data_IF_107520844726
#
_entry.id   IF_107520844726
#
_cell.length_a   1.000
_cell.length_b   1.000
_cell.length_c   1.000
_cell.angle_alpha   90.00
_cell.angle_beta   90.00
_cell.angle_gamma   90.00
#
_symmetry.space_group_name_H-M   'P 1'
#
loop_
_entity.id
_entity.type
_entity.pdbx_description
1 polymer ?
#
# COMPACT_ATOMS: atom_id res chain seq x y z
N UNK A 1 7.80 36.91 45.84
CA UNK A 1 9.11 35.85 45.84
C UNK A 1 10.07 36.04 44.45
N UNK A 2 10.99 35.63 44.87
CA UNK A 2 11.66 35.99 43.05
C UNK A 2 11.54 35.32 42.73
N UNK A 3 12.32 35.50 41.09
CA UNK A 3 12.64 34.65 39.63
C UNK A 3 14.05 34.69 39.77
N UNK A 4 14.24 33.31 39.87
CA UNK A 4 15.46 31.96 39.38
C UNK A 4 15.68 32.05 38.09
N UNK A 5 16.26 32.32 37.99
CA UNK A 5 17.82 32.63 35.94
C UNK A 5 17.35 30.94 36.15
N UNK A 6 16.94 30.36 35.45
CA UNK A 6 17.94 29.05 34.92
C UNK A 6 18.50 29.65 33.57
N UNK A 7 19.62 29.61 32.72
CA UNK A 7 20.15 29.88 31.51
C UNK A 7 19.87 28.51 30.26
N UNK A 8 19.41 29.20 29.02
CA UNK A 8 19.07 28.48 28.37
C UNK A 8 20.49 26.76 27.63
N UNK A 9 20.09 25.30 28.00
CA UNK A 9 20.40 24.80 27.33
C UNK A 9 20.61 24.33 26.09
N UNK A 10 21.32 24.61 25.00
CA UNK A 10 20.93 24.24 23.85
C UNK A 10 21.55 22.65 23.98
N UNK A 11 20.71 22.16 23.22
CA UNK A 11 20.57 20.24 22.93
C UNK A 11 21.15 20.24 21.74
N UNK A 12 22.97 20.32 21.92
CA UNK A 12 23.38 19.76 20.54
C UNK A 12 22.66 18.38 20.28
N UNK A 13 22.44 18.08 18.92
CA UNK A 13 22.31 17.03 18.57
C UNK A 13 23.36 16.39 18.36
N UNK A 14 24.15 14.72 18.64
CA UNK A 14 25.38 14.35 17.83
C UNK A 14 24.90 13.54 16.66
N UNK A 15 25.48 14.04 15.68
CA UNK A 15 25.45 13.07 14.33
C UNK A 15 26.48 11.93 14.62
N UNK A 16 25.74 10.74 14.69
CA UNK A 16 26.68 9.35 14.68
C UNK A 16 27.01 9.08 13.47
N UNK A 17 28.59 9.06 13.30
CA UNK A 17 29.41 8.56 11.84
C UNK A 17 29.17 7.35 11.95
N UNK A 18 29.06 7.00 10.83
CA UNK A 18 28.48 5.30 9.95
C UNK A 18 29.83 4.47 10.06
N UNK A 19 30.14 3.72 11.14
CA UNK A 19 31.68 2.79 11.84
C UNK A 19 30.51 1.75 12.16
N UNK A 20 29.82 1.20 12.02
CA UNK A 20 29.85 0.24 12.78
C UNK A 20 30.56 -0.89 12.13
N UNK A 21 31.39 -1.71 12.72
CA UNK A 21 32.47 -2.85 12.17
C UNK A 21 31.82 -4.31 11.80
N UNK A 22 31.51 -4.72 11.05
CA UNK A 22 31.06 -5.93 10.85
C UNK A 22 31.67 -6.66 11.53
N UNK A 23 31.57 -7.68 12.26
CA UNK A 23 32.18 -9.01 12.68
C UNK A 23 31.47 -10.11 11.55
N UNK A 24 32.58 -11.20 11.47
CA UNK A 24 32.23 -12.60 10.60
C UNK A 24 31.24 -13.12 11.14
N UNK A 25 30.64 -13.00 12.75
CA UNK A 25 29.52 -14.11 12.76
C UNK A 25 27.96 -13.51 12.54
N UNK A 26 27.58 -12.22 11.85
CA UNK A 26 26.78 -11.52 11.59
C UNK A 26 26.38 -11.90 9.92
N UNK A 27 27.59 -12.48 9.27
CA UNK A 27 27.47 -12.58 7.98
C UNK A 27 26.87 -14.07 7.47
N UNK A 28 27.09 -14.82 8.50
CA UNK A 28 26.51 -16.29 8.45
C UNK A 28 24.93 -16.29 8.55
N UNK A 29 24.73 -15.19 9.83
CA UNK A 29 23.68 -14.87 9.87
C UNK A 29 22.49 -14.28 9.01
N UNK A 30 22.88 -13.53 8.00
CA UNK A 30 22.81 -12.77 7.04
C UNK A 30 22.74 -13.65 5.91
N UNK A 31 23.57 -14.65 5.18
CA UNK A 31 23.82 -15.90 4.58
C UNK A 31 22.40 -16.64 4.70
N UNK A 32 23.08 -17.10 6.22
CA UNK A 32 21.39 -18.29 6.14
C UNK A 32 20.07 -17.45 5.86
N UNK A 33 19.59 -16.47 6.35
CA UNK A 33 18.75 -15.62 6.06
C UNK A 33 18.07 -15.32 5.17
N UNK A 34 19.07 -15.20 4.18
CA UNK A 34 19.16 -14.95 2.51
C UNK A 34 19.16 -16.33 1.89
N UNK A 35 19.17 -17.46 2.43
CA UNK A 35 19.23 -18.57 1.63
C UNK A 35 17.90 -19.45 2.80
N UNK A 36 17.26 -18.60 4.06
CA UNK A 36 16.08 -19.44 4.14
C UNK A 36 14.69 -18.64 3.22
N UNK A 37 15.26 -17.06 2.81
CA UNK A 37 14.48 -16.33 1.98
C UNK A 37 14.53 -16.83 0.45
N UNK A 38 15.42 -17.62 0.02
CA UNK A 38 15.72 -18.65 -1.23
C UNK A 38 15.25 -20.13 -1.37
N UNK A 39 14.74 -20.83 -0.38
CA UNK A 39 14.76 -21.69 -0.19
C UNK A 39 12.96 -22.65 -0.08
N UNK A 40 12.24 -21.36 0.12
CA UNK A 40 11.03 -21.54 -0.85
C UNK A 40 11.12 -20.47 -1.82
N UNK A 41 11.73 -20.47 -2.62
CA UNK A 41 11.32 -20.54 -4.21
C UNK A 41 10.64 -21.67 -4.48
N UNK A 42 9.49 -21.55 -4.47
CA UNK A 42 8.33 -22.47 -5.19
C UNK A 42 8.93 -22.37 -6.68
N UNK A 43 9.36 -23.39 -7.05
CA UNK A 43 9.40 -23.10 -8.52
C UNK A 43 7.71 -23.13 -9.27
N UNK A 44 7.55 -21.98 -9.75
CA UNK A 44 6.26 -21.57 -9.99
C UNK A 44 6.64 -22.42 -11.76
N UNK A 45 5.93 -23.72 -11.98
CA UNK A 45 6.03 -23.59 -13.29
C UNK A 45 4.85 -22.92 -14.20
N UNK A 46 5.42 -22.44 -15.22
CA UNK A 46 4.60 -21.87 -16.25
C UNK A 46 3.09 -22.81 -16.31
N UNK A 47 2.60 -23.60 -15.47
CA UNK A 47 1.48 -24.71 -15.94
C UNK A 47 0.56 -24.87 -14.66
N UNK A 48 0.60 -24.19 -13.70
CA UNK A 48 0.11 -24.00 -12.87
C UNK A 48 -0.60 -22.54 -12.27
N UNK A 49 -1.10 -22.22 -13.19
CA UNK A 49 -2.13 -21.09 -14.13
C UNK A 49 -3.76 -21.80 -13.37
N UNK A 50 -3.89 -21.15 -12.04
CA UNK A 50 -5.69 -21.73 -11.84
C UNK A 50 -6.00 -20.18 -12.58
N UNK A 51 -7.16 -20.86 -13.43
CA UNK A 51 -7.58 -20.27 -14.14
C UNK A 51 -8.57 -19.20 -13.87
N UNK A 52 -8.59 -18.06 -13.85
CA UNK A 52 -9.31 -16.99 -13.50
C UNK A 52 -10.79 -16.91 -14.34
N UNK A 53 -12.16 -17.44 -13.09
CA UNK A 53 -13.23 -17.71 -14.19
C UNK A 53 -13.37 -16.54 -14.53
N UNK A 54 -14.41 -16.41 -15.76
CA UNK A 54 -15.14 -15.64 -16.83
C UNK A 54 -16.17 -14.57 -15.73
N UNK A 55 -16.75 -15.32 -14.46
CA UNK A 55 -17.21 -14.06 -13.40
C UNK A 55 -16.61 -13.10 -12.73
N UNK A 56 -15.18 -14.14 -12.08
CA UNK A 56 -14.23 -13.23 -11.49
C UNK A 56 -14.28 -11.83 -12.55
N UNK A 57 -13.40 -12.19 -14.09
CA UNK A 57 -12.75 -11.54 -14.66
C UNK A 57 -13.80 -10.30 -15.14
N UNK A 58 -14.84 -11.05 -15.08
CA UNK A 58 -16.38 -9.68 -15.90
C UNK A 58 -16.40 -8.91 -14.32
N UNK A 59 -16.29 -9.08 -13.34
CA UNK A 59 -15.61 -7.94 -12.02
C UNK A 59 -15.04 -7.26 -12.42
N UNK A 60 -13.64 -7.93 -12.53
CA UNK A 60 -12.43 -7.16 -12.46
C UNK A 60 -13.00 -6.00 -13.75
N UNK A 61 -13.09 -6.35 -15.05
CA UNK A 61 -13.68 -5.33 -15.57
C UNK A 61 -14.32 -4.55 -15.95
N UNK A 62 -15.40 -5.10 -15.23
CA UNK A 62 -16.24 -3.83 -14.40
C UNK A 62 -15.52 -2.77 -13.41
N UNK A 63 -14.58 -3.29 -12.58
CA UNK A 63 -14.38 -2.20 -11.82
C UNK A 63 -12.94 -1.25 -12.67
N UNK A 64 -12.34 -1.93 -13.22
CA UNK A 64 -11.64 -1.05 -14.21
C UNK A 64 -12.53 0.02 -15.15
N UNK A 65 -13.11 -0.31 -15.84
CA UNK A 65 -13.91 0.02 -16.66
C UNK A 65 -14.24 1.59 -15.54
N UNK A 66 -14.94 1.54 -14.90
CA UNK A 66 -15.50 2.51 -13.69
C UNK A 66 -14.62 2.99 -13.54
N UNK A 67 -13.28 2.96 -13.49
CA UNK A 67 -12.30 3.57 -12.85
C UNK A 67 -11.39 4.13 -13.77
N UNK A 68 -11.64 4.08 -15.04
CA UNK A 68 -11.03 4.67 -15.86
C UNK A 68 -11.91 6.14 -16.56
N UNK A 69 -13.13 5.72 -16.18
CA UNK A 69 -14.35 6.38 -16.81
C UNK A 69 -14.09 8.09 -15.65
N UNK A 70 -13.77 7.44 -14.78
CA UNK A 70 -13.50 8.44 -13.67
C UNK A 70 -12.37 9.16 -13.91
N UNK A 71 -11.40 8.70 -13.68
CA UNK A 71 -9.87 9.25 -14.16
C UNK A 71 -9.68 9.68 -15.46
N UNK A 72 -10.07 9.65 -16.19
CA UNK A 72 -10.51 10.40 -17.79
C UNK A 72 -10.68 11.77 -17.31
N UNK A 73 -11.97 12.06 -16.70
CA UNK A 73 -12.45 12.80 -16.16
C UNK A 73 -12.03 14.31 -15.28
N UNK A 74 -11.45 13.20 -14.05
CA UNK A 74 -11.19 13.85 -12.85
C UNK A 74 -8.88 13.92 -12.76
N UNK A 75 -8.90 13.50 -13.91
CA UNK A 75 -6.79 13.34 -13.86
C UNK A 75 -7.12 14.84 -15.28
N UNK A 76 -7.39 15.47 -15.89
CA UNK A 76 -7.44 16.83 -16.40
C UNK A 76 -7.82 17.99 -15.44
N UNK A 77 -8.67 17.66 -14.47
CA UNK A 77 -9.01 18.45 -13.70
C UNK A 77 -7.98 18.55 -12.42
N UNK A 78 -7.16 17.42 -12.40
CA UNK A 78 -6.63 17.66 -11.40
C UNK A 78 -5.21 18.24 -11.86
N UNK A 79 -4.61 18.03 -13.23
CA UNK A 79 -3.56 18.69 -13.71
C UNK A 79 -3.77 20.24 -14.09
N UNK A 80 -5.08 20.25 -14.49
CA UNK A 80 -5.40 22.14 -14.17
C UNK A 80 -4.51 22.95 -12.99
N UNK A 81 -5.68 22.06 -12.09
CA UNK A 81 -5.25 22.60 -10.14
C UNK A 81 -3.69 22.39 -10.18
N UNK A 82 -3.14 21.93 -10.49
CA UNK A 82 -1.77 21.61 -9.83
C UNK A 82 -1.14 23.20 -11.29
N UNK A 83 -1.41 23.54 -12.11
CA UNK A 83 -0.76 24.38 -13.12
C UNK A 83 -1.52 25.74 -12.31
N UNK A 84 -2.58 25.76 -11.72
CA UNK A 84 -2.32 27.39 -11.63
C UNK A 84 -1.84 28.22 -10.44
N UNK A 85 -0.27 27.75 -10.22
CA UNK A 85 0.49 29.21 -9.87
C UNK A 85 0.17 29.24 -8.21
N UNK A 86 -0.34 28.16 -7.50
CA UNK A 86 -1.27 28.86 -5.93
C UNK A 86 -2.18 29.08 -5.37
N UNK A 87 -3.28 29.74 -6.48
CA UNK A 87 -4.42 30.32 -6.59
C UNK A 87 -5.68 29.06 -6.16
N UNK A 88 -5.48 27.92 -6.92
CA UNK A 88 -6.54 26.78 -7.08
C UNK A 88 -5.37 25.76 -6.91
N UNK A 89 -4.55 25.12 -5.95
CA UNK A 89 -3.62 24.34 -5.38
C UNK A 89 -4.40 23.44 -5.36
N UNK A 90 -4.19 21.92 -5.39
CA UNK A 90 -5.33 20.89 -5.15
C UNK A 90 -5.31 20.75 -3.57
N UNK A 91 -6.31 20.85 -2.83
CA UNK A 91 -6.50 20.27 -1.68
C UNK A 91 -5.76 18.79 -1.57
N UNK A 92 -5.87 18.97 0.13
CA UNK A 92 -5.01 17.92 0.70
C UNK A 92 -5.68 16.27 0.39
N UNK A 93 -7.39 16.69 0.37
CA UNK A 93 -8.32 15.60 0.22
C UNK A 93 -8.52 15.18 -1.34
N UNK A 94 -8.28 16.07 -2.38
CA UNK A 94 -8.10 16.27 -3.87
C UNK A 94 -7.24 15.32 -4.10
N UNK A 95 -5.80 15.47 -3.63
CA UNK A 95 -4.58 14.54 -3.57
C UNK A 95 -4.98 13.59 -3.19
N UNK A 96 -5.53 13.32 -2.22
CA UNK A 96 -5.64 11.62 -1.17
C UNK A 96 -6.58 11.16 -2.49
N UNK A 97 -7.67 11.41 -2.44
CA UNK A 97 -8.09 11.10 -3.34
C UNK A 97 -7.86 10.69 -4.91
N UNK A 98 -7.03 11.59 -5.43
CA UNK A 98 -6.66 11.44 -6.68
C UNK A 98 -5.48 9.81 -6.64
N UNK A 99 -4.73 10.30 -5.17
CA UNK A 99 -3.76 8.75 -4.86
C UNK A 99 -4.62 7.80 -4.97
N UNK A 100 -5.58 7.81 -4.21
CA UNK A 100 -6.50 6.38 -4.24
C UNK A 100 -6.97 5.80 -5.83
N UNK A 101 -7.32 6.93 -6.61
CA UNK A 101 -8.02 6.66 -7.69
C UNK A 101 -6.93 5.82 -8.41
N UNK A 102 -5.50 6.31 -8.90
CA UNK A 102 -4.48 5.98 -9.61
C UNK A 102 -4.13 4.76 -8.92
N UNK A 103 -3.82 4.80 -7.71
CA UNK A 103 -3.15 3.22 -7.08
C UNK A 103 -4.55 2.21 -7.53
N UNK A 104 -5.81 2.09 -6.76
CA UNK A 104 -6.65 1.24 -7.60
C UNK A 104 -6.62 0.93 -9.05
N UNK A 105 -6.48 1.83 -9.85
CA UNK A 105 -6.42 1.85 -11.28
C UNK A 105 -5.22 0.80 -11.39
N UNK A 106 -4.23 0.91 -11.36
CA UNK A 106 -2.83 0.44 -11.04
C UNK A 106 -2.90 -0.95 -10.84
N UNK A 107 -2.99 -1.53 -9.56
CA UNK A 107 -3.27 -2.55 -9.01
C UNK A 107 -4.61 -3.54 -9.74
N UNK A 108 -5.25 -2.54 -10.27
CA UNK A 108 -6.51 -3.72 -10.96
C UNK A 108 -5.55 -4.23 -12.71
N UNK A 109 -4.34 -2.85 -13.00
CA UNK A 109 -4.45 -3.26 -15.07
C UNK A 109 -3.04 -3.14 -14.69
N UNK A 110 -2.14 -3.53 -14.31
CA UNK A 110 -0.50 -3.71 -14.18
C UNK A 110 -0.19 -4.54 -15.12
N UNK A 111 0.22 -5.05 -15.84
CA UNK A 111 0.15 -6.54 -16.72
C UNK A 111 1.63 -6.72 -15.88
N UNK A 112 2.78 -6.13 -15.42
CA UNK A 112 3.94 -6.25 -14.31
C UNK A 112 3.42 -7.34 -13.67
N UNK A 113 2.44 -6.44 -12.76
CA UNK A 113 2.09 -7.20 -11.03
C UNK A 113 1.31 -8.62 -11.71
N UNK A 114 0.61 -8.24 -12.81
CA UNK A 114 -0.13 -10.10 -13.53
C UNK A 114 0.66 -10.78 -13.65
N UNK A 115 1.92 -10.82 -14.60
CA UNK A 115 2.96 -11.36 -15.19
C UNK A 115 4.04 -12.46 -14.15
N UNK A 116 4.40 -10.85 -13.28
CA UNK A 116 4.52 -11.42 -11.72
C UNK A 116 5.95 -10.55 -11.48
N UNK A 117 5.81 -10.36 -10.35
CA UNK A 117 6.89 -9.08 -9.59
C UNK A 117 7.81 -10.14 -8.18
N UNK A 118 8.77 -9.92 -8.37
CA UNK A 118 9.39 -11.02 -7.16
C UNK A 118 9.19 -12.34 -6.67
N UNK A 119 8.63 -13.16 -7.78
CA UNK A 119 8.40 -14.46 -7.71
C UNK A 119 6.41 -14.61 -7.51
N UNK A 120 6.00 -13.64 -7.71
CA UNK A 120 4.24 -13.26 -6.95
C UNK A 120 3.52 -12.29 -8.49
N UNK A 121 2.66 -13.21 -8.25
CA UNK A 121 1.62 -12.65 -9.19
C UNK A 121 0.58 -12.07 -8.46
N UNK A 122 0.07 -11.01 -9.24
CA UNK A 122 -0.64 -10.03 -8.70
C UNK A 122 -2.10 -9.80 -9.58
N UNK A 123 -3.42 -11.21 -9.45
CA UNK A 123 -4.58 -10.76 -10.30
C UNK A 123 -5.36 -10.13 -9.44
N UNK A 124 -5.94 -9.41 -9.30
CA UNK A 124 -6.66 -8.78 -8.12
C UNK A 124 -8.33 -8.16 -8.55
N UNK A 125 -8.57 -8.67 -7.41
CA UNK A 125 -10.09 -7.89 -7.08
C UNK A 125 -10.35 -7.19 -6.35
N UNK A 126 -10.40 -5.92 -6.70
CA UNK A 126 -10.70 -4.82 -5.75
C UNK A 126 -12.23 -5.77 -4.53
N UNK A 127 -12.18 -5.69 -3.14
CA UNK A 127 -13.25 -5.97 -1.91
C UNK A 127 -13.18 -4.97 -1.26
N UNK A 128 -14.53 -4.49 -0.15
CA UNK A 128 -15.18 -3.65 0.52
C UNK A 128 -15.30 -2.47 0.14
N UNK A 129 -14.96 -1.43 0.29
CA UNK A 129 -15.31 -0.06 0.43
C UNK A 129 -14.63 0.59 -1.12
N UNK A 130 -15.70 0.92 -2.20
CA UNK A 130 -15.26 1.09 -3.69
C UNK A 130 -13.74 2.73 -3.55
N UNK A 131 -13.25 2.21 -4.88
CA UNK A 131 -12.05 3.86 -4.43
C UNK A 131 -13.17 4.84 -4.66
N UNK A 132 -12.74 6.32 -4.01
CA UNK A 132 -12.97 7.54 -4.36
C UNK A 132 -13.52 7.59 -6.35
N UNK A 133 -14.85 8.10 -5.92
CA UNK A 133 -15.40 8.44 -7.52
C UNK A 133 -14.71 9.84 -7.92
N UNK A 134 -14.54 10.81 -7.34
CA UNK A 134 -14.31 12.30 -7.85
C UNK A 134 -13.01 12.48 -6.82
N UNK A 135 -12.34 13.48 -7.50
CA UNK A 135 -11.64 14.60 -6.50
C UNK A 135 -12.30 15.12 -5.35
N UNK A 136 -13.44 15.26 -4.82
CA UNK A 136 -14.28 15.89 -4.04
C UNK A 136 -14.82 15.03 -2.80
N UNK A 137 -14.92 13.62 -4.04
CA UNK A 137 -15.48 12.62 -2.62
C UNK A 137 -14.80 13.04 -1.09
N UNK A 138 -16.14 12.36 -0.38
CA UNK A 138 -15.42 12.96 1.12
C UNK A 138 -14.35 11.92 1.50
N UNK A 139 -13.18 12.11 2.47
CA UNK A 139 -12.33 11.28 2.88
C UNK A 139 -12.73 10.08 3.57
N UNK A 140 -12.31 9.28 2.92
CA UNK A 140 -12.89 7.88 4.36
C UNK A 140 -11.49 7.37 4.91
N UNK A 141 -11.82 7.23 6.08
CA UNK A 141 -10.70 6.71 6.92
C UNK A 141 -10.36 5.61 7.14
N UNK A 142 -9.02 5.10 6.81
CA UNK A 142 -8.91 3.74 6.97
C UNK A 142 -7.92 3.38 6.19
N UNK A 143 -7.86 1.95 5.73
CA UNK A 143 -7.48 1.32 4.75
C UNK A 143 -7.66 1.74 3.07
N UNK A 144 -7.04 2.17 2.32
CA UNK A 144 -7.73 2.80 1.09
C UNK A 144 -8.25 1.75 0.18
N UNK A 145 -7.42 0.31 0.03
CA UNK A 145 -8.06 -0.44 -1.06
C UNK A 145 -7.62 -1.79 -0.01
N UNK A 146 -8.68 -3.31 -0.39
CA UNK A 146 -8.28 -3.91 0.07
C UNK A 146 -8.77 -5.27 -1.18
N UNK A 147 -7.88 -5.94 -1.82
CA UNK A 147 -7.86 -7.12 -2.92
C UNK A 147 -8.12 -8.27 -2.55
N UNK A 148 -8.70 -9.11 -3.32
CA UNK A 148 -8.38 -10.64 -2.85
C UNK A 148 -7.48 -10.82 -4.07
N UNK A 149 -6.39 -11.82 -3.99
CA UNK A 149 -5.54 -11.94 -5.20
C UNK A 149 -6.06 -13.48 -5.71
N UNK A 150 -6.18 -13.23 -7.14
CA UNK A 150 -7.35 -14.92 -7.85
C UNK A 150 -6.30 -15.55 -7.90
N UNK A 151 -4.42 -15.32 -7.95
CA UNK A 151 -3.22 -16.22 -7.99
C UNK A 151 -2.74 -16.00 -6.24
N UNK A 152 -2.98 -17.70 -6.17
CA UNK A 152 -2.10 -17.61 -4.95
C UNK A 152 -0.62 -18.08 -5.17
N UNK A 153 0.37 -17.02 -4.30
CA UNK A 153 0.20 -16.19 -3.08
C UNK A 153 0.93 -14.95 -3.59
N UNK A 154 0.30 -13.41 -3.15
CA UNK A 154 -0.52 -13.60 -1.55
C UNK A 154 -1.74 -13.88 -1.83
N UNK A 155 -2.73 -14.40 -0.64
CA UNK A 155 -3.73 -14.26 -0.32
C UNK A 155 -4.84 -12.97 -1.05
N UNK A 156 -4.35 -11.70 0.13
CA UNK A 156 -4.54 -10.38 0.07
C UNK A 156 -3.63 -9.77 -0.47
N UNK A 157 -4.38 -8.28 -0.37
CA UNK A 157 -3.03 -7.26 -0.56
C UNK A 157 -4.21 -6.08 0.21
N UNK A 158 -3.17 -5.55 0.91
CA UNK A 158 -3.63 -3.86 1.70
C UNK A 158 -2.84 -3.27 0.98
N UNK A 159 -3.97 -2.02 0.30
CA UNK A 159 -3.20 -0.52 -0.36
C UNK A 159 -2.98 0.60 0.27
N UNK A 160 -2.14 0.80 0.68
CA UNK A 160 -2.13 2.74 1.19
C UNK A 160 -2.09 3.53 -0.04
N UNK A 161 -1.96 4.26 -0.22
CA UNK A 161 -2.06 5.53 -1.71
C UNK A 161 -1.41 6.43 -0.51
N UNK A 162 -0.36 7.30 -1.39
CA UNK A 162 0.29 8.65 -0.74
C UNK A 162 0.47 9.17 -2.15
N UNK A 163 -0.06 10.77 -1.86
CA UNK A 163 0.75 11.56 -3.17
C UNK A 163 1.70 12.58 -2.99
N UNK A 164 2.97 12.30 -3.65
CA UNK A 164 3.92 13.66 -3.34
C UNK A 164 4.87 12.84 -2.07
N UNK A 165 4.83 14.20 -1.48
CA UNK A 165 5.40 13.95 0.00
C UNK A 165 5.37 13.17 1.15
N UNK A 166 3.99 13.03 0.76
CA UNK A 166 2.68 12.34 2.24
C UNK A 166 3.84 10.68 2.65
N UNK A 167 3.25 10.78 3.95
CA UNK A 167 4.01 9.73 4.24
C UNK A 167 3.04 8.47 5.21
N UNK A 168 2.88 7.44 5.57
CA UNK A 168 2.46 6.39 6.07
C UNK A 168 2.67 7.46 7.72
N UNK A 169 1.29 7.24 8.50
CA UNK A 169 1.62 7.78 9.88
C UNK A 169 1.98 7.30 11.02
N UNK A 170 3.66 7.15 11.65
CA UNK A 170 3.83 6.59 12.70
C UNK A 170 2.75 6.31 14.08
N UNK A 171 2.50 7.03 14.39
CA UNK A 171 1.46 7.43 14.96
C UNK A 171 -0.16 7.45 15.47
N UNK A 172 -0.41 6.43 15.23
CA UNK A 172 -2.19 5.78 15.31
C UNK A 172 -2.37 5.73 16.37
N UNK A 173 -3.59 5.07 17.03
CA UNK A 173 -4.32 4.36 17.73
C UNK A 173 -3.82 2.89 18.05
N UNK A 174 -3.62 2.26 17.20
CA UNK A 174 -3.45 0.90 16.57
C UNK A 174 -2.37 0.82 16.77
N UNK A 175 -1.10 1.53 16.75
CA UNK A 175 0.21 1.21 16.25
C UNK A 175 0.18 2.17 14.80
N UNK A 176 2.00 1.68 13.99
CA UNK A 176 2.20 2.46 12.85
C UNK A 176 0.74 2.39 11.95
N UNK A 177 0.59 3.22 10.85
CA UNK A 177 -0.15 2.88 10.01
C UNK A 177 0.40 2.04 8.84
N UNK A 178 -0.20 0.69 8.19
CA UNK A 178 0.10 -0.15 7.86
C UNK A 178 1.01 -1.40 8.60
N UNK A 179 0.82 -1.45 9.99
CA UNK A 179 1.60 -2.44 10.62
C UNK A 179 -0.13 -3.28 10.65
N UNK A 180 0.84 -4.61 10.99
CA UNK A 180 -0.32 -5.72 11.01
C UNK A 180 -1.45 -5.72 12.37
N UNK A 181 -0.71 -5.34 13.28
CA UNK A 181 -1.96 -4.57 14.17
C UNK A 181 -2.92 -3.58 13.81
N UNK A 182 -2.65 -2.35 13.36
CA UNK A 182 -3.10 -1.39 12.35
C UNK A 182 -4.16 -2.10 11.22
N UNK A 183 -3.95 -2.90 10.68
CA UNK A 183 -4.45 -3.65 9.77
C UNK A 183 -5.62 -4.76 10.23
N UNK A 184 -5.49 -5.13 11.16
CA UNK A 184 -6.34 -6.11 11.87
C UNK A 184 -7.71 -5.63 12.46
N UNK A 185 -7.15 -4.41 12.89
CA UNK A 185 -8.23 -3.43 13.84
C UNK A 185 -8.83 -2.54 12.89
N UNK A 186 -8.44 -2.15 11.30
CA UNK A 186 -9.14 -1.60 10.49
C UNK A 186 -9.95 -2.89 9.57
N UNK A 187 -9.84 -4.00 9.70
CA UNK A 187 -10.52 -5.19 8.84
C UNK A 187 -11.65 -5.25 10.05
N UNK A 188 -11.27 -5.33 11.40
CA UNK A 188 -12.59 -5.70 12.22
C UNK A 188 -13.57 -4.35 11.98
N UNK A 189 -13.26 -3.15 11.96
CA UNK A 189 -14.30 -2.05 12.16
C UNK A 189 -14.82 -2.32 10.73
N UNK A 190 -14.64 -2.52 8.98
CA UNK A 190 -14.87 -2.30 8.22
C UNK A 190 -15.90 -3.82 8.27
N UNK A 191 -15.52 -5.05 8.44
CA UNK A 191 -16.52 -6.17 9.32
C UNK A 191 -17.78 -6.07 10.41
N UNK A 192 -17.55 -5.28 11.05
CA UNK A 192 -18.44 -4.35 12.05
C UNK A 192 -19.49 -3.44 11.35
N UNK A 193 -18.97 -2.76 10.52
CA UNK A 193 -19.88 -1.90 9.11
C UNK A 193 -20.58 -2.48 8.66
N UNK A 194 -20.34 -3.57 8.02
CA UNK A 194 -20.85 -4.43 7.03
C UNK A 194 -20.11 -4.49 5.81
N UNK A 195 -18.69 -3.64 5.61
CA UNK A 195 -18.70 -3.18 4.35
C UNK A 195 -17.97 -4.09 3.76
N UNK A 196 -17.49 -5.05 4.78
CA UNK A 196 -16.70 -6.58 4.60
C UNK A 196 -17.75 -7.44 5.37
N UNK A 197 -17.55 -9.06 4.59
CA UNK A 197 -18.35 -9.88 5.46
C UNK A 197 -17.85 -10.04 6.17
N UNK A 198 -18.54 -10.66 7.88
CA UNK A 198 -17.29 -11.20 8.63
C UNK A 198 -16.59 -12.15 8.21
N UNK A 199 -17.18 -13.31 7.12
CA UNK A 199 -16.19 -14.42 6.43
C UNK A 199 -15.05 -14.28 6.13
N UNK A 200 -14.66 -12.85 5.14
CA UNK A 200 -13.99 -11.96 4.58
C UNK A 200 -13.21 -11.53 5.40
N UNK A 201 -13.85 -11.25 6.46
CA UNK A 201 -12.70 -10.02 7.66
C UNK A 201 -11.94 -11.33 8.23
N UNK A 202 -12.56 -12.85 8.56
CA UNK A 202 -11.61 -13.57 9.29
C UNK A 202 -10.78 -14.26 8.24
N UNK A 203 -11.28 -14.71 6.82
CA UNK A 203 -10.36 -14.75 6.02
C UNK A 203 -8.83 -14.21 5.61
N UNK A 204 -9.01 -12.76 5.96
CA UNK A 204 -7.94 -11.54 5.86
C UNK A 204 -7.37 -12.36 7.65
N UNK A 205 -8.00 -12.26 8.75
CA UNK A 205 -7.14 -12.66 9.80
C UNK A 205 -6.18 -14.05 9.51
N UNK A 206 -7.11 -14.75 9.01
CA UNK A 206 -6.14 -16.16 8.58
C UNK A 206 -5.20 -15.96 7.99
N UNK A 207 -5.45 -15.07 6.51
CA UNK A 207 -4.12 -15.25 6.23
C UNK A 207 -2.94 -14.25 6.58
N UNK A 208 -3.36 -13.59 7.09
CA UNK A 208 -2.23 -12.56 8.20
C UNK A 208 -1.45 -13.56 8.65
N UNK A 209 -2.01 -14.78 9.69
CA UNK A 209 -1.57 -15.47 10.70
C UNK A 209 -0.57 -16.66 9.62
N UNK A 210 -0.93 -16.48 8.27
CA UNK A 210 -0.37 -17.46 7.13
C UNK A 210 0.30 -16.65 6.41
N UNK A 211 1.10 -15.29 6.93
CA UNK A 211 1.98 -14.64 6.14
C UNK A 211 1.42 -14.75 4.32
N UNK A 212 0.05 -15.01 4.46
CA UNK A 212 -0.13 -14.61 2.81
C UNK A 212 -1.08 -13.20 2.84
N UNK A 213 -0.88 -12.11 3.37
CA UNK A 213 -0.64 -10.85 3.24
C UNK A 213 0.02 -9.94 2.69
N UNK A 214 0.39 -9.47 1.59
CA UNK A 214 1.54 -7.67 0.95
C UNK A 214 0.62 -7.02 1.78
N UNK A 215 1.50 -5.93 2.18
CA UNK A 215 0.92 -4.94 2.56
C UNK A 215 1.88 -3.86 1.60
N UNK A 216 1.30 -2.75 0.33
CA UNK A 216 1.41 -2.44 -0.34
C UNK A 216 1.58 -0.80 -0.24
N UNK A 217 2.24 0.41 -0.22
CA UNK A 217 2.44 1.57 -0.50
C UNK A 217 2.63 1.68 -1.82
N UNK A 218 1.40 2.57 -2.62
CA UNK A 218 1.34 2.80 -3.64
C UNK A 218 1.86 4.93 -3.53
N UNK A 219 2.99 4.90 -4.43
CA UNK A 219 3.36 6.39 -4.18
C UNK A 219 3.04 6.89 -5.65
N UNK A 220 2.43 7.84 -5.70
CA UNK A 220 1.51 8.75 -6.75
C UNK A 220 2.54 10.20 -6.84
N UNK A 221 3.77 10.32 -7.46
CA UNK A 221 4.63 11.84 -8.04
C UNK A 221 3.08 12.68 -8.07
N UNK A 222 3.73 13.90 -8.15
CA UNK A 222 2.92 15.35 -8.75
C UNK A 222 2.76 15.08 -10.14
N UNK A 223 3.55 14.49 -10.68
CA UNK A 223 3.46 14.26 -12.59
C UNK A 223 2.63 12.55 -12.63
N UNK A 224 2.16 12.17 -11.47
CA UNK A 224 1.43 11.21 -11.66
C UNK A 224 2.00 9.70 -12.31
N UNK A 225 3.20 9.61 -12.03
CA UNK A 225 4.46 8.31 -11.79
C UNK A 225 4.13 7.89 -10.58
N UNK A 226 3.70 6.58 -10.74
CA UNK A 226 3.88 5.24 -9.51
C UNK A 226 5.41 4.74 -9.14
N UNK A 227 5.11 5.12 -7.33
CA UNK A 227 6.61 3.98 -7.68
C UNK A 227 5.54 3.02 -6.29
N UNK A 228 5.75 2.22 -6.60
CA UNK A 228 5.06 0.86 -5.41
C UNK A 228 5.99 0.02 -4.72
N UNK A 229 5.53 0.11 -3.34
CA UNK A 229 6.54 -0.60 -2.71
C UNK A 229 5.96 -1.81 -1.64
N UNK A 230 6.75 -2.85 -1.40
CA UNK A 230 6.24 -3.79 -0.46
C UNK A 230 6.66 -3.37 0.97
N UNK A 231 5.61 -3.89 2.07
CA UNK A 231 5.51 -2.91 3.29
C UNK A 231 6.33 -4.33 4.14
N UNK A 232 7.39 -4.28 4.98
CA UNK A 232 8.14 -5.83 5.09
C UNK A 232 8.28 -4.72 7.05
N UNK A 233 8.41 -5.85 7.65
CA UNK A 233 8.54 -5.57 9.30
C UNK A 233 9.73 -4.95 9.02
N UNK A 234 11.15 -4.98 8.07
CA UNK A 234 12.34 -4.76 8.19
C UNK A 234 12.53 -3.36 7.47
N UNK A 235 10.86 -2.96 7.08
CA UNK A 235 10.87 -1.54 6.18
C UNK A 235 10.16 -1.72 4.52
N UNK A 236 10.65 -0.68 4.09
CA UNK A 236 9.62 -1.06 2.32
C UNK A 236 10.92 -1.24 1.47
N UNK A 237 10.46 -2.48 0.54
CA UNK A 237 11.46 -2.95 -0.58
C UNK A 237 10.31 -2.32 -1.88
N UNK A 238 11.02 -1.75 -2.78
CA UNK A 238 10.96 -1.43 -3.89
C UNK A 238 10.75 -2.23 -5.01
N UNK A 239 9.42 -2.59 -5.51
CA UNK A 239 8.56 -3.33 -6.77
C UNK A 239 8.98 -2.35 -7.86
N UNK A 240 9.33 -4.15 -8.50
CA UNK A 240 9.84 -3.27 -10.16
C UNK A 240 8.62 -3.62 -11.21
N UNK A 241 7.64 -2.31 -10.94
CA UNK A 241 6.55 -2.34 -11.51
C UNK A 241 6.84 -0.73 -13.10
N UNK A 242 7.75 -0.86 -13.68
CA UNK A 242 7.84 0.42 -14.86
C UNK A 242 8.44 -0.61 -15.96
#
# INVERSE_FOLDING_TARGET
>A
IKRNNLEVREKVWKVSDPSVQYTEKNIDKIEAEKNVYSQENINFTPNSSQEISDAELAVINAQVKQMKQILEKEEERFKSLLQSGNKDEPRNQQKGNYGEMKSCLNLLTSEKLKKGVDGKRYNLKRIGDDAPNSLDSKIRHGIDGIYENLTPLPKFIIDEAKFGASRLNPKTKDGPQMSIKWILSRVDQLGFKGIISEKIAQEIHDAVDENAVDRILTNISKNGKIDMFLITDNGLIKMDVE
#
